data_IF_843827802462
#
_entry.id   IF_843827802462
#
_cell.length_a   1.000
_cell.length_b   1.000
_cell.length_c   1.000
_cell.angle_alpha   90.00
_cell.angle_beta   90.00
_cell.angle_gamma   90.00
#
_symmetry.space_group_name_H-M   'P 1'
#
loop_
_entity.id
_entity.type
_entity.pdbx_description
1 polymer ?
#
# COMPACT_ATOMS: atom_id res chain seq x y z
N UNK A 1 27.46 16.06 8.99
CA UNK A 1 26.26 15.85 7.95
C UNK A 1 25.13 16.95 9.21
N UNK A 2 24.54 17.41 8.19
CA UNK A 2 23.01 17.92 9.17
C UNK A 2 22.08 17.47 9.79
N UNK A 3 21.82 17.39 11.16
CA UNK A 3 20.61 16.99 11.81
C UNK A 3 19.43 17.76 11.56
N UNK A 4 19.11 17.17 10.58
CA UNK A 4 17.72 17.75 9.92
C UNK A 4 16.35 17.42 10.87
N UNK A 5 16.68 16.67 11.75
CA UNK A 5 15.12 16.60 12.83
C UNK A 5 15.70 17.26 13.78
N UNK A 6 16.77 17.30 14.35
CA UNK A 6 16.75 18.42 15.26
C UNK A 6 16.61 20.09 15.08
N UNK A 7 16.61 20.36 13.98
CA UNK A 7 16.77 21.99 12.77
C UNK A 7 14.86 21.67 13.05
N UNK A 8 14.47 21.33 12.80
CA UNK A 8 12.74 21.15 12.37
C UNK A 8 12.25 21.05 13.65
N UNK A 9 12.56 20.19 14.71
CA UNK A 9 12.10 20.78 16.05
C UNK A 9 12.59 21.79 16.81
N UNK A 10 13.52 22.55 16.29
CA UNK A 10 13.81 23.83 16.58
C UNK A 10 13.44 24.96 15.85
N UNK A 11 12.15 24.84 14.73
CA UNK A 11 12.02 25.46 13.98
C UNK A 11 10.65 26.51 14.46
N UNK A 12 11.02 27.82 14.63
CA UNK A 12 10.14 28.84 15.10
C UNK A 12 9.42 29.00 13.83
N UNK A 13 7.97 29.13 13.87
CA UNK A 13 7.04 29.29 12.79
C UNK A 13 7.55 31.18 12.56
N UNK A 14 7.63 31.72 11.32
CA UNK A 14 7.63 32.94 11.16
C UNK A 14 6.64 33.83 10.04
N UNK A 15 5.06 32.74 10.33
CA UNK A 15 4.21 32.38 9.55
C UNK A 15 2.73 32.30 10.21
N UNK A 16 2.00 32.86 9.77
CA UNK A 16 0.50 32.59 10.27
C UNK A 16 0.36 31.66 10.10
N UNK A 17 0.49 30.93 8.47
CA UNK A 17 -0.12 29.60 7.78
C UNK A 17 1.38 28.40 7.56
N UNK A 18 1.06 27.36 7.51
CA UNK A 18 2.14 26.48 6.77
C UNK A 18 1.14 25.79 5.61
N UNK A 19 2.20 26.07 4.48
CA UNK A 19 1.47 25.15 3.41
C UNK A 19 2.34 23.88 2.31
N UNK A 20 2.59 23.01 3.20
CA UNK A 20 3.25 21.87 2.71
C UNK A 20 2.29 21.15 1.20
N UNK A 21 3.46 20.58 0.56
CA UNK A 21 3.03 20.20 -0.87
C UNK A 21 3.59 18.25 -0.39
N UNK A 22 2.86 18.07 -0.66
CA UNK A 22 3.44 16.66 -0.80
C UNK A 22 4.04 16.08 -2.51
N UNK A 23 5.54 15.99 -2.09
CA UNK A 23 5.95 15.64 -3.65
C UNK A 23 5.54 14.66 -4.44
N UNK A 24 5.35 12.99 -3.87
CA UNK A 24 4.47 12.29 -4.37
C UNK A 24 3.09 12.23 -4.78
N UNK A 25 2.89 11.91 -5.95
CA UNK A 25 1.10 12.23 -6.22
C UNK A 25 0.24 13.45 -6.20
N UNK A 26 1.23 14.42 -5.34
CA UNK A 26 0.61 15.68 -5.46
C UNK A 26 1.34 16.59 -6.38
N UNK A 27 2.75 17.04 -6.26
CA UNK A 27 3.84 17.98 -7.33
C UNK A 27 3.84 16.53 -8.43
N UNK A 28 4.14 16.04 -8.23
CA UNK A 28 4.82 14.81 -9.12
C UNK A 28 3.75 13.64 -9.68
N UNK A 29 3.27 13.25 -10.67
CA UNK A 29 3.01 12.23 -11.48
C UNK A 29 3.19 10.63 -10.93
N UNK A 30 3.94 10.38 -10.20
CA UNK A 30 4.81 9.00 -9.61
C UNK A 30 4.11 8.29 -9.33
N UNK A 31 3.23 8.42 -8.30
CA UNK A 31 1.87 7.31 -7.88
C UNK A 31 1.63 6.58 -8.44
N UNK A 32 1.13 6.41 -9.79
CA UNK A 32 0.67 5.64 -11.04
C UNK A 32 1.40 5.21 -11.70
N UNK A 33 2.82 5.63 -12.11
CA UNK A 33 4.06 4.38 -12.63
C UNK A 33 4.28 3.21 -11.26
N UNK A 34 4.60 4.11 -9.92
CA UNK A 34 4.96 2.96 -9.18
C UNK A 34 4.14 2.23 -8.68
N UNK A 35 3.00 2.50 -8.54
CA UNK A 35 2.05 1.14 -8.38
C UNK A 35 2.16 0.13 -9.42
N UNK A 36 1.81 0.79 -10.39
CA UNK A 36 1.58 -0.03 -11.86
C UNK A 36 2.84 -0.72 -12.27
N UNK A 37 3.94 -0.52 -12.35
CA UNK A 37 4.83 -0.53 -12.73
C UNK A 37 6.28 -1.58 -11.84
N UNK A 38 6.33 -0.88 -10.42
CA UNK A 38 7.05 -1.40 -9.50
C UNK A 38 6.35 -2.37 -8.50
N UNK A 39 5.78 -1.83 -7.71
CA UNK A 39 4.60 -2.92 -6.83
C UNK A 39 3.71 -3.68 -7.11
N UNK A 40 2.70 -3.27 -7.91
CA UNK A 40 1.77 -4.42 -8.65
C UNK A 40 2.79 -5.33 -9.37
N UNK A 41 3.56 -5.38 -10.09
CA UNK A 41 4.89 -6.42 -10.89
C UNK A 41 5.56 -7.35 -9.69
N UNK A 42 5.77 -7.17 -8.73
CA UNK A 42 6.16 -7.98 -7.43
C UNK A 42 5.43 -8.66 -6.59
N UNK A 43 3.67 -7.94 -6.22
CA UNK A 43 2.94 -8.57 -5.78
C UNK A 43 2.36 -9.80 -6.59
N UNK A 44 2.24 -9.59 -7.94
CA UNK A 44 2.00 -10.53 -8.96
C UNK A 44 3.34 -11.64 -8.67
N UNK A 45 4.30 -11.45 -8.99
CA UNK A 45 5.53 -12.39 -8.78
C UNK A 45 5.48 -13.21 -7.34
N UNK A 46 5.47 -12.59 -6.41
CA UNK A 46 5.51 -13.03 -5.25
C UNK A 46 4.35 -13.72 -4.42
N UNK A 47 3.17 -13.68 -4.89
CA UNK A 47 2.19 -14.19 -4.89
C UNK A 47 1.47 -15.00 -5.96
N UNK A 48 2.70 -15.66 -6.79
CA UNK A 48 2.52 -16.40 -8.08
C UNK A 48 0.97 -15.90 -8.94
N UNK A 49 0.34 -14.88 -8.89
CA UNK A 49 -0.63 -14.37 -9.12
C UNK A 49 -0.79 -14.61 -10.66
N UNK A 50 0.38 -14.75 -11.22
CA UNK A 50 0.26 -14.63 -13.14
C UNK A 50 -1.18 -15.62 -13.51
N UNK A 51 -1.82 -16.53 -13.46
CA UNK A 51 -2.66 -17.06 -14.31
C UNK A 51 -3.77 -15.89 -13.83
N UNK A 52 -4.13 -15.31 -13.21
CA UNK A 52 -5.41 -14.08 -12.90
C UNK A 52 -4.27 -12.75 -12.98
N UNK A 53 -3.32 -12.56 -13.66
CA UNK A 53 -2.67 -11.56 -13.54
C UNK A 53 -3.54 -10.17 -13.58
N UNK A 54 -4.29 -10.23 -14.92
CA UNK A 54 -5.26 -8.98 -15.53
C UNK A 54 -6.08 -8.67 -13.80
N UNK A 55 -6.65 -9.21 -13.51
CA UNK A 55 -7.46 -8.85 -11.94
C UNK A 55 -6.57 -8.76 -11.10
N UNK A 56 -5.32 -9.01 -10.84
CA UNK A 56 -4.63 -8.40 -9.78
C UNK A 56 -3.81 -7.04 -10.11
N UNK A 57 -3.69 -7.13 -11.25
CA UNK A 57 -3.14 -5.56 -11.60
C UNK A 57 -5.01 -4.69 -11.32
N UNK A 58 -5.72 -5.02 -11.88
CA UNK A 58 -7.28 -4.13 -11.30
C UNK A 58 -7.75 -4.09 -9.87
N UNK A 59 -7.58 -4.70 -9.29
CA UNK A 59 -7.35 -5.38 -8.09
C UNK A 59 -6.60 -4.20 -6.98
N UNK A 60 -5.22 -4.24 -7.41
CA UNK A 60 -4.39 -3.60 -6.76
C UNK A 60 -4.18 -2.27 -7.07
N UNK A 61 -4.85 -1.79 -8.25
CA UNK A 61 -5.32 -0.32 -9.21
C UNK A 61 -6.20 -0.08 -8.22
N UNK A 62 -7.69 -0.51 -8.26
CA UNK A 62 -8.56 -0.27 -7.39
C UNK A 62 -8.15 0.52 -5.86
N UNK A 63 -7.13 -0.58 -5.05
CA UNK A 63 -7.23 -0.63 -3.54
C UNK A 63 -6.39 0.57 -3.54
N UNK A 64 -5.27 0.96 -4.50
CA UNK A 64 -3.82 1.67 -3.88
C UNK A 64 -4.24 3.10 -4.59
N UNK A 65 -4.88 3.00 -6.30
CA UNK A 65 -4.76 4.09 -6.63
C UNK A 65 -6.54 5.13 -6.74
N UNK A 66 -7.20 4.44 -6.67
CA UNK A 66 -8.92 4.49 -7.30
C UNK A 66 -9.94 4.21 -6.72
N UNK A 67 -9.24 4.25 -4.98
CA UNK A 67 -10.13 4.02 -4.02
C UNK A 67 -10.32 4.63 -3.01
N UNK A 68 -11.25 4.88 -1.63
CA UNK A 68 -11.43 5.54 -0.85
C UNK A 68 -9.88 4.78 0.15
N UNK A 69 -8.98 3.65 0.23
CA UNK A 69 -8.09 2.75 0.65
C UNK A 69 -7.19 3.57 -0.04
N UNK A 70 -7.12 4.49 -1.07
CA UNK A 70 -5.68 5.17 -1.31
C UNK A 70 -4.83 5.64 -0.17
N UNK A 71 -3.75 5.29 -0.58
CA UNK A 71 -2.50 5.76 0.22
C UNK A 71 -2.75 5.21 1.76
N UNK A 72 -3.36 3.95 2.34
CA UNK A 72 -3.81 3.71 3.61
C UNK A 72 -2.21 2.41 3.58
N UNK A 73 -2.09 2.18 5.18
CA UNK A 73 -0.76 1.32 5.47
C UNK A 73 -0.58 -0.17 4.20
N UNK A 74 0.63 -0.01 4.16
CA UNK A 74 0.98 -1.19 2.95
C UNK A 74 0.33 -2.75 3.82
N UNK A 75 0.56 -2.55 4.93
CA UNK A 75 -0.38 -4.06 5.10
C UNK A 75 -1.72 -4.21 4.84
N UNK A 76 -2.48 -3.38 5.21
CA UNK A 76 -3.92 -3.48 5.03
C UNK A 76 -3.81 -3.51 3.34
N UNK A 77 -3.22 -2.37 2.64
CA UNK A 77 -3.35 -2.45 0.89
C UNK A 77 -2.83 -3.97 0.45
N UNK A 78 -2.44 -4.94 1.05
CA UNK A 78 -1.96 -5.96 0.72
C UNK A 78 -3.24 -7.11 0.77
N UNK A 79 -4.02 -6.71 2.16
CA UNK A 79 -5.10 -7.71 2.38
C UNK A 79 -5.86 -7.59 1.90
N UNK A 80 -6.56 -6.22 2.01
CA UNK A 80 -7.55 -5.80 0.85
C UNK A 80 -7.27 -6.04 -1.10
N UNK A 81 -6.27 -5.82 -1.00
CA UNK A 81 -5.67 -6.07 -2.91
C UNK A 81 -6.21 -7.81 -3.02
N UNK A 82 -5.50 -8.85 -1.84
CA UNK A 82 -5.86 -10.15 -2.57
C UNK A 82 -7.06 -10.31 -1.74
N UNK A 83 -7.61 -10.15 -0.85
CA UNK A 83 -9.01 -10.39 -0.50
C UNK A 83 -9.99 -9.60 -1.36
N UNK A 84 -10.30 -8.81 -2.23
CA UNK A 84 -10.64 -8.24 -3.32
C UNK A 84 -10.50 -9.22 -4.50
N UNK A 85 -9.55 -9.55 -4.67
CA UNK A 85 -9.51 -10.68 -5.81
C UNK A 85 -9.78 -11.87 -5.48
N UNK A 86 -9.42 -12.31 -4.46
CA UNK A 86 -10.02 -13.88 -4.10
C UNK A 86 -11.96 -13.40 -4.12
N UNK A 87 -12.54 -12.55 -4.03
CA UNK A 87 -14.02 -12.37 -3.82
C UNK A 87 -14.72 -12.00 -5.57
N UNK A 88 -13.63 -11.94 -6.65
CA UNK A 88 -14.19 -12.06 -8.13
C UNK A 88 -14.32 -13.22 -8.16
N UNK A 89 -15.84 -13.60 -9.25
CA UNK A 89 -16.47 -14.42 -9.87
C UNK A 89 -15.46 -14.88 -10.71
N UNK A 90 -14.70 -13.81 -11.39
CA UNK A 90 -14.05 -14.37 -12.87
C UNK A 90 -12.11 -15.33 -12.29
N UNK A 91 -11.87 -15.09 -11.20
CA UNK A 91 -11.02 -15.35 -10.30
C UNK A 91 -11.16 -16.86 -9.91
N UNK A 92 -12.23 -16.86 -9.13
CA UNK A 92 -13.16 -18.17 -8.78
C UNK A 92 -13.10 -19.21 -9.52
N UNK A 93 -13.62 -18.86 -10.54
CA UNK A 93 -13.86 -19.52 -12.25
C UNK A 93 -12.49 -20.06 -12.41
N UNK A 94 -11.55 -19.51 -11.82
CA UNK A 94 -9.95 -20.06 -12.78
C UNK A 94 -9.38 -21.08 -11.63
N UNK A 95 -10.10 -21.29 -10.48
CA UNK A 95 -9.53 -22.31 -9.37
C UNK A 95 -8.23 -21.90 -9.16
N UNK A 96 -7.93 -20.98 -9.24
CA UNK A 96 -6.68 -20.25 -8.49
C UNK A 96 -6.68 -20.08 -7.42
N UNK A 97 -5.66 -20.41 -6.58
CA UNK A 97 -6.14 -20.25 -4.53
C UNK A 97 -4.96 -18.73 -4.30
N UNK A 98 -6.07 -17.93 -3.67
CA UNK A 98 -5.09 -16.69 -3.43
C UNK A 98 -5.15 -16.63 -2.06
N UNK A 99 -4.00 -16.67 -1.85
CA UNK A 99 -3.38 -16.40 -0.62
C UNK A 99 -4.07 -15.81 0.69
N UNK A 100 -4.61 -16.30 1.63
CA UNK A 100 -5.49 -15.12 2.97
C UNK A 100 -4.37 -15.42 4.15
N UNK A 101 -3.83 -13.68 3.90
CA UNK A 101 -3.31 -13.38 4.84
C UNK A 101 -3.49 -13.00 6.19
N UNK A 102 -3.90 -13.80 6.99
CA UNK A 102 -5.14 -14.48 8.37
C UNK A 102 -3.74 -13.45 9.39
N UNK A 103 -2.35 -13.96 9.38
CA UNK A 103 -1.55 -13.78 10.25
C UNK A 103 -1.12 -12.13 10.74
N UNK A 104 -1.64 -11.60 9.26
CA UNK A 104 -1.30 -10.48 9.06
C UNK A 104 -2.89 -9.54 9.37
N UNK A 105 -3.44 -9.92 9.01
CA UNK A 105 -5.02 -9.62 9.72
C UNK A 105 -4.87 -8.96 11.12
N UNK A 106 -4.71 -10.45 11.63
CA UNK A 106 -4.86 -10.63 13.24
C UNK A 106 -3.86 -9.48 13.52
N UNK A 107 -2.29 -9.16 12.79
CA UNK A 107 -1.25 -8.51 13.50
C UNK A 107 -2.15 -6.66 13.05
N UNK A 108 -3.13 -6.78 12.15
CA UNK A 108 -3.40 -5.46 11.67
C UNK A 108 -4.68 -5.55 12.63
N UNK A 109 -5.24 -5.98 13.50
CA UNK A 109 -6.31 -5.50 14.71
C UNK A 109 -5.65 -5.48 16.12
N UNK A 110 -4.23 -5.58 15.93
CA UNK A 110 -4.05 -5.82 17.21
C UNK A 110 -3.51 -3.93 17.44
N UNK A 111 -3.28 -3.73 19.25
CA UNK A 111 -2.82 -2.29 19.68
C UNK A 111 -1.41 -1.87 18.97
N UNK A 112 -0.34 -2.74 17.85
CA UNK A 112 0.76 -2.83 18.07
C UNK A 112 0.83 -1.60 16.35
N UNK A 113 1.74 -0.62 16.27
CA UNK A 113 1.75 0.02 15.27
C UNK A 113 2.37 -0.84 14.01
N UNK A 114 1.61 -0.39 12.65
CA UNK A 114 1.27 -1.40 11.41
C UNK A 114 3.09 -0.69 10.60
N UNK A 115 3.72 -1.70 11.25
CA UNK A 115 5.16 -1.19 11.11
C UNK A 115 6.20 -2.73 10.76
N UNK A 116 7.48 -2.42 9.97
CA UNK A 116 8.01 -3.91 10.68
C UNK A 116 8.94 -4.43 11.50
N UNK A 117 9.51 -3.33 12.38
CA UNK A 117 9.98 -3.41 13.99
C UNK A 117 8.79 -4.18 14.70
N UNK A 118 7.36 -3.43 14.78
CA UNK A 118 6.72 -3.98 15.33
C UNK A 118 6.20 -5.71 15.07
N UNK A 119 6.48 -6.09 13.80
CA UNK A 119 5.78 -7.74 13.12
C UNK A 119 6.77 -8.20 13.50
N UNK A 120 8.29 -7.90 13.89
CA UNK A 120 9.68 -8.83 14.39
C UNK A 120 9.73 -9.13 15.47
N UNK A 121 9.01 -8.94 16.74
CA UNK A 121 8.90 -8.62 18.12
C UNK A 121 7.55 -9.82 18.09
#
# INVERSE_FOLDING_TARGET
MTDYKAALQSFQSSSEFFVGIDSDGCAFDSMELKHKECFCPNTINYFELQAVSKYAREAWDFVNLYSRTRGCNRFLALIYALDSLRARPDVQRRGVEIMKLESLERFSESDKPLSNPAIEE
#
